data_IF_148975048142
#
_entry.id   IF_148975048142
#
_cell.length_a   1.000
_cell.length_b   1.000
_cell.length_c   1.000
_cell.angle_alpha   90.00
_cell.angle_beta   90.00
_cell.angle_gamma   90.00
#
_symmetry.space_group_name_H-M   'P 1'
#
loop_
_entity.id
_entity.type
_entity.pdbx_description
1 polymer ?
#
# COMPACT_ATOMS: atom_id res chain seq x y z
N UNK A 1 14.68 16.53 -1.82
CA UNK A 1 15.31 14.75 -2.33
C UNK A 1 15.33 14.27 -1.47
N UNK A 2 15.76 12.80 -1.99
CA UNK A 2 15.25 11.18 -1.20
C UNK A 2 16.36 10.32 -1.55
N UNK A 3 17.44 10.12 -0.88
CA UNK A 3 18.63 9.17 -1.59
C UNK A 3 17.96 7.06 -0.97
N UNK A 4 17.90 6.30 -1.55
CA UNK A 4 17.59 5.29 -1.48
C UNK A 4 18.95 4.38 -1.81
N UNK A 5 19.67 3.69 -0.47
CA UNK A 5 20.52 2.31 -0.56
C UNK A 5 20.86 1.26 -0.21
N UNK A 6 20.85 0.29 -0.76
CA UNK A 6 20.82 -1.56 -0.50
C UNK A 6 22.09 -1.04 -0.08
N UNK A 7 23.59 -0.35 0.82
CA UNK A 7 24.30 -1.09 0.82
C UNK A 7 24.61 0.58 1.79
N UNK A 8 25.40 0.22 2.75
CA UNK A 8 25.87 0.81 4.45
C UNK A 8 27.00 1.89 4.15
N UNK A 9 26.71 2.32 2.82
CA UNK A 9 27.50 3.50 2.54
C UNK A 9 27.39 4.56 3.54
N UNK A 10 28.25 5.41 3.65
CA UNK A 10 28.37 7.03 4.01
C UNK A 10 27.54 7.49 3.57
N UNK A 11 26.66 8.66 4.34
CA UNK A 11 25.94 9.69 3.20
C UNK A 11 26.47 10.21 2.71
N UNK A 12 26.31 11.10 1.61
CA UNK A 12 27.05 11.86 1.03
C UNK A 12 27.20 12.93 2.03
N UNK A 13 28.04 14.38 1.66
CA UNK A 13 28.20 15.21 2.56
C UNK A 13 26.83 16.23 2.48
N UNK A 14 26.14 16.61 3.58
CA UNK A 14 25.06 17.00 3.66
C UNK A 14 23.62 16.30 3.77
N UNK A 15 23.81 15.20 4.08
CA UNK A 15 23.11 14.10 3.56
C UNK A 15 23.18 13.43 5.46
N UNK A 16 21.66 12.87 6.14
CA UNK A 16 21.63 12.08 7.28
C UNK A 16 21.29 10.83 7.20
N UNK A 17 20.95 9.52 7.72
CA UNK A 17 20.26 8.49 7.54
C UNK A 17 19.26 8.77 8.46
N UNK A 18 17.80 8.52 7.42
CA UNK A 18 16.76 9.04 7.92
C UNK A 18 15.98 7.93 8.85
N UNK A 19 15.98 6.51 7.93
CA UNK A 19 15.33 5.41 8.15
C UNK A 19 15.39 4.27 7.54
N UNK A 20 16.02 2.94 8.30
CA UNK A 20 16.15 1.55 7.41
C UNK A 20 14.46 1.31 6.72
N UNK A 21 14.35 1.09 5.66
CA UNK A 21 12.96 1.01 4.92
C UNK A 21 12.64 -0.99 4.73
N UNK A 22 12.49 -1.52 4.43
CA UNK A 22 11.94 -2.86 4.59
C UNK A 22 10.93 -3.10 3.01
N UNK A 23 11.79 -3.86 1.70
CA UNK A 23 10.85 -4.29 1.01
C UNK A 23 10.33 -5.62 1.34
N UNK A 24 9.46 -5.49 0.95
CA UNK A 24 8.55 -7.00 1.03
C UNK A 24 7.90 -7.32 0.01
N UNK A 25 7.71 -8.42 -0.39
CA UNK A 25 6.54 -9.24 -1.53
C UNK A 25 6.05 -10.29 -1.48
N UNK A 26 5.27 -10.70 -2.79
CA UNK A 26 4.65 -12.44 -2.53
C UNK A 26 4.52 -12.57 -4.01
N UNK A 27 5.69 -13.51 -4.29
CA UNK A 27 6.23 -14.22 -5.44
C UNK A 27 4.44 -14.81 -6.33
N UNK A 28 4.98 -14.24 -7.80
CA UNK A 28 3.74 -14.50 -8.61
C UNK A 28 3.70 -16.41 -8.37
N UNK A 29 2.20 -16.51 -8.85
CA UNK A 29 1.43 -17.52 -8.36
C UNK A 29 1.52 -18.27 -6.85
N UNK A 30 2.03 -17.86 -6.22
CA UNK A 30 2.00 -17.69 -4.75
C UNK A 30 0.76 -17.01 -3.74
N UNK A 31 -0.14 -17.80 -3.17
CA UNK A 31 -0.98 -16.92 -1.97
C UNK A 31 -0.86 -17.04 -0.66
N UNK A 32 -0.96 -15.98 -0.04
CA UNK A 32 -1.27 -15.87 1.16
C UNK A 32 -2.25 -16.57 1.86
N UNK A 33 -2.91 -16.64 3.26
CA UNK A 33 -3.47 -16.88 4.01
C UNK A 33 -4.28 -15.85 3.93
N UNK A 34 -5.67 -15.30 3.98
CA UNK A 34 -6.26 -14.67 4.48
C UNK A 34 -6.35 -14.36 6.12
N UNK A 35 -5.77 -13.25 6.45
CA UNK A 35 -6.20 -13.52 8.22
C UNK A 35 -7.04 -12.97 8.54
N UNK A 36 -7.41 -13.32 9.70
CA UNK A 36 -8.53 -12.37 10.87
C UNK A 36 -9.23 -11.72 10.85
N UNK A 37 -10.13 -11.10 10.19
CA UNK A 37 -10.81 -9.48 10.39
C UNK A 37 -11.71 -9.57 11.36
N UNK A 38 -12.65 -9.08 12.02
CA UNK A 38 -13.77 -8.69 12.68
C UNK A 38 -14.75 -9.05 11.76
N UNK A 39 -15.61 -10.52 11.69
CA UNK A 39 -16.54 -10.72 10.73
C UNK A 39 -17.81 -10.30 10.63
N UNK A 40 -18.17 -9.83 11.94
CA UNK A 40 -19.41 -8.93 11.52
C UNK A 40 -19.56 -7.50 11.19
N UNK A 41 -17.84 -6.77 11.25
CA UNK A 41 -17.87 -5.45 10.69
C UNK A 41 -17.82 -6.08 9.14
N UNK A 42 -16.90 -6.92 8.37
CA UNK A 42 -16.51 -7.06 7.83
C UNK A 42 -17.89 -7.43 6.73
N UNK A 43 -18.69 -8.21 7.34
CA UNK A 43 -19.66 -8.55 6.34
C UNK A 43 -20.66 -7.34 6.21
N UNK A 44 -20.22 -6.38 7.06
CA UNK A 44 -21.10 -5.44 6.68
C UNK A 44 -20.46 -3.93 5.55
N UNK A 45 -19.47 -4.46 5.38
CA UNK A 45 -18.38 -3.68 4.13
C UNK A 45 -18.72 -3.95 2.61
N UNK A 46 -19.04 -3.11 1.80
CA UNK A 46 -18.56 -3.26 0.19
C UNK A 46 -17.49 -3.53 -0.19
N UNK A 47 -17.14 -4.23 -0.78
CA UNK A 47 -15.66 -4.29 -1.66
C UNK A 47 -16.12 -3.50 -3.49
N UNK A 48 -15.39 -1.80 -3.02
CA UNK A 48 -15.27 -1.26 -4.55
C UNK A 48 -14.13 -1.43 -4.87
N UNK A 49 -14.52 -2.22 -6.31
CA UNK A 49 -13.04 -2.66 -6.90
C UNK A 49 -12.62 -1.03 -8.23
N UNK A 50 -13.67 -0.37 -8.34
CA UNK A 50 -13.32 1.11 -8.91
C UNK A 50 -13.52 2.34 -8.20
N UNK A 51 -13.39 2.68 -7.36
CA UNK A 51 -13.37 3.63 -6.48
C UNK A 51 -13.37 5.22 -7.23
N UNK A 52 -13.69 5.91 -6.89
CA UNK A 52 -13.60 6.74 -7.51
C UNK A 52 -12.30 7.65 -7.16
N UNK A 53 -11.65 8.17 -7.91
CA UNK A 53 -10.39 8.95 -7.09
C UNK A 53 -10.42 9.76 -6.15
N UNK A 54 -11.37 10.77 -6.42
CA UNK A 54 -11.66 11.55 -5.41
C UNK A 54 -11.60 11.14 -3.93
N UNK A 55 -12.69 10.13 -3.79
CA UNK A 55 -12.71 9.32 -2.46
C UNK A 55 -11.64 8.61 -1.91
N UNK A 56 -10.81 8.31 -2.81
CA UNK A 56 -9.71 7.61 -2.61
C UNK A 56 -8.87 8.82 -1.87
N UNK A 57 -8.77 9.39 -2.12
CA UNK A 57 -7.89 10.87 -2.47
C UNK A 57 -8.14 11.26 -0.99
N UNK A 58 -9.20 11.91 -0.83
CA UNK A 58 -10.18 11.86 0.74
C UNK A 58 -9.95 10.92 1.76
N UNK A 59 -10.10 9.80 1.50
CA UNK A 59 -9.99 8.55 2.55
C UNK A 59 -7.85 8.60 2.74
N UNK A 60 -7.14 9.08 2.21
CA UNK A 60 -5.86 9.07 2.12
C UNK A 60 -5.27 10.38 2.88
N UNK A 61 -5.82 11.31 2.28
CA UNK A 61 -5.38 13.00 3.00
C UNK A 61 -6.59 13.64 3.47
N UNK A 62 -7.35 12.93 4.53
CA UNK A 62 -8.85 13.88 5.19
C UNK A 62 -8.87 15.61 5.05
N UNK A 63 -7.61 15.94 5.35
CA UNK A 63 -7.38 17.24 5.83
C UNK A 63 -6.30 18.21 5.08
N UNK A 64 -5.71 17.56 3.81
CA UNK A 64 -4.70 18.29 2.97
C UNK A 64 -5.19 18.12 1.44
N UNK A 65 -6.19 18.89 1.06
CA UNK A 65 -7.17 19.04 -0.06
C UNK A 65 -6.23 19.55 -1.09
N UNK A 66 -4.68 20.26 -0.72
CA UNK A 66 -3.85 19.78 -1.95
C UNK A 66 -3.40 18.84 -2.29
N UNK A 67 -2.40 17.63 -1.56
CA UNK A 67 -2.50 16.60 -1.48
C UNK A 67 -3.85 15.84 -2.28
N UNK A 68 -4.78 15.79 -1.79
CA UNK A 68 -5.70 15.60 -2.82
C UNK A 68 -5.82 15.53 -4.18
N UNK A 69 -6.31 16.62 -4.60
CA UNK A 69 -6.15 16.96 -5.60
C UNK A 69 -4.72 16.76 -6.59
N UNK A 70 -3.58 16.73 -6.28
CA UNK A 70 -1.82 16.05 -7.06
C UNK A 70 -2.65 14.80 -7.06
N UNK A 71 -3.18 13.72 -5.47
CA UNK A 71 -2.98 12.52 -5.95
C UNK A 71 -4.24 12.32 -6.64
N UNK A 72 -5.02 12.39 -6.62
CA UNK A 72 -6.69 12.46 -7.65
C UNK A 72 -6.09 12.80 -8.82
N UNK A 73 -5.33 13.48 -9.69
CA UNK A 73 -4.58 13.83 -10.86
C UNK A 73 -3.61 12.70 -11.35
N UNK A 74 -2.93 12.46 -9.66
CA UNK A 74 -1.61 11.36 -10.67
C UNK A 74 -2.44 9.96 -10.70
N UNK A 75 -3.98 9.50 -9.92
CA UNK A 75 -4.32 8.56 -9.85
C UNK A 75 -4.58 8.26 -11.33
N UNK A 76 -5.55 9.06 -11.86
CA UNK A 76 -6.01 9.38 -13.01
C UNK A 76 -5.76 8.94 -14.47
N UNK A 77 -4.27 9.70 -13.80
CA UNK A 77 -3.39 9.37 -14.66
C UNK A 77 -2.87 8.28 -15.32
N UNK A 78 -2.80 7.53 -14.12
CA UNK A 78 -2.01 5.98 -13.63
C UNK A 78 -2.94 5.09 -14.54
N UNK A 79 -4.63 5.21 -14.02
CA UNK A 79 -5.82 4.53 -14.53
C UNK A 79 -6.11 4.58 -15.81
N UNK A 80 -5.92 5.62 -16.69
CA UNK A 80 -6.34 5.78 -18.10
C UNK A 80 -5.30 5.20 -18.78
N UNK A 81 -3.90 4.83 -18.22
CA UNK A 81 -2.65 4.27 -18.77
C UNK A 81 -2.83 2.87 -18.49
N UNK A 82 -3.50 2.45 -17.45
CA UNK A 82 -3.45 0.65 -17.08
C UNK A 82 -2.47 0.52 -16.36
N UNK A 83 -1.73 1.78 -15.45
CA UNK A 83 -0.54 1.60 -14.63
C UNK A 83 -1.05 1.66 -13.21
N UNK A 84 -2.18 1.76 -12.39
CA UNK A 84 -2.34 1.65 -10.97
C UNK A 84 -4.19 0.80 -11.26
N UNK A 85 -4.00 0.71 -9.64
CA UNK A 85 -5.13 -0.16 -9.49
C UNK A 85 -5.51 0.01 -7.96
N UNK A 86 -6.91 0.58 -7.50
CA UNK A 86 -7.27 0.44 -6.37
C UNK A 86 -8.59 0.35 -5.93
N UNK A 87 -8.31 -0.58 -4.81
CA UNK A 87 -9.87 -0.81 -4.31
C UNK A 87 -9.97 0.12 -3.06
N UNK A 88 -11.67 -0.10 -2.41
CA UNK A 88 -12.06 0.32 -1.09
C UNK A 88 -13.20 -0.30 -0.64
N UNK A 89 -13.10 -0.55 0.20
CA UNK A 89 -13.53 -1.26 1.12
C UNK A 89 -15.06 0.13 1.83
N UNK A 90 -16.19 0.03 1.69
CA UNK A 90 -16.99 1.34 2.07
C UNK A 90 -18.30 -0.04 2.76
N UNK A 91 -18.34 1.35 4.13
CA UNK A 91 -19.64 1.34 4.85
C UNK A 91 -20.71 2.29 4.56
N UNK A 92 -21.70 1.99 3.39
CA UNK A 92 -22.80 2.58 2.91
C UNK A 92 -21.92 3.59 1.84
N UNK A 93 -22.58 4.69 1.90
CA UNK A 93 -21.25 5.91 1.22
C UNK A 93 -19.93 5.98 1.62
N UNK A 94 -19.33 5.63 2.60
CA UNK A 94 -18.18 6.44 2.96
C UNK A 94 -16.92 5.19 2.71
N UNK A 95 -15.78 5.72 2.22
CA UNK A 95 -14.67 5.38 2.19
C UNK A 95 -14.17 4.57 3.40
N UNK A 96 -14.16 3.32 4.07
CA UNK A 96 -13.42 3.25 5.35
C UNK A 96 -11.84 2.43 4.94
N UNK A 97 -11.64 2.26 3.90
CA UNK A 97 -10.31 1.04 3.79
C UNK A 97 -10.07 1.59 2.20
N UNK A 98 -8.53 1.57 2.12
CA UNK A 98 -8.11 1.53 0.72
C UNK A 98 -6.98 0.59 0.65
N UNK A 99 -6.72 -0.22 -0.33
CA UNK A 99 -5.15 -0.46 -1.04
C UNK A 99 -5.34 -0.06 -2.45
N UNK A 100 -4.16 -0.37 -2.89
CA UNK A 100 -3.97 -0.21 -4.42
C UNK A 100 -2.39 -0.85 -4.52
N UNK A 101 -2.56 -1.10 -5.95
CA UNK A 101 -1.14 -1.08 -6.91
C UNK A 101 -0.94 -0.04 -7.64
N UNK A 102 0.06 0.88 -6.69
CA UNK A 102 -0.25 2.40 -7.68
C UNK A 102 0.99 2.30 -8.62
N UNK A 103 1.71 1.69 -9.03
CA UNK A 103 2.83 1.26 -10.56
C UNK A 103 2.65 0.15 -11.01
N UNK A 104 2.08 -0.07 -12.49
CA UNK A 104 1.82 -1.80 -12.67
C UNK A 104 2.97 -1.41 -13.68
N UNK A 105 4.14 -2.08 -13.32
CA UNK A 105 5.38 -2.10 -14.48
C UNK A 105 5.76 -3.47 -14.51
N UNK A 106 6.06 -4.38 -16.05
CA UNK A 106 7.37 -5.05 -16.15
C UNK A 106 6.85 -6.26 -15.44
N UNK A 107 5.60 -6.92 -15.22
CA UNK A 107 5.23 -8.14 -13.88
C UNK A 107 5.51 -7.67 -12.73
N UNK A 108 5.52 -6.57 -12.34
CA UNK A 108 5.63 -6.05 -11.03
C UNK A 108 4.61 -4.99 -10.46
N UNK A 109 4.30 -5.32 -9.34
CA UNK A 109 2.70 -4.33 -9.16
C UNK A 109 2.98 -3.82 -7.47
N UNK A 110 3.79 -2.65 -7.57
CA UNK A 110 4.30 -1.68 -6.26
C UNK A 110 2.83 -1.23 -5.32
N UNK A 111 2.43 -2.11 -4.26
CA UNK A 111 0.93 -1.64 -3.61
C UNK A 111 1.35 -0.41 -3.08
N UNK A 112 0.70 0.34 -2.48
CA UNK A 112 0.60 1.69 -1.95
C UNK A 112 -0.73 2.22 -1.51
N UNK A 113 -1.26 3.47 -1.01
CA UNK A 113 -2.54 3.79 -0.86
C UNK A 113 -3.23 2.95 0.05
N UNK A 114 -2.27 1.94 0.83
CA UNK A 114 -3.25 1.45 2.04
C UNK A 114 -3.43 1.97 3.16
N UNK A 115 -4.61 2.43 3.45
CA UNK A 115 -5.08 3.46 4.43
C UNK A 115 -6.66 2.64 5.37
N UNK A 116 -6.70 2.82 6.53
CA UNK A 116 -8.14 2.19 7.63
C UNK A 116 -8.38 3.38 8.37
N UNK A 117 -9.63 4.00 8.31
CA UNK A 117 -10.41 4.74 8.82
C UNK A 117 -9.91 5.06 10.28
N UNK A 118 -9.37 5.76 11.36
CA UNK A 118 -9.16 5.33 12.50
C UNK A 118 -9.44 4.86 13.64
N UNK A 119 -11.45 5.13 13.32
CA UNK A 119 -12.36 4.21 14.23
C UNK A 119 -12.02 2.39 14.22
N UNK A 120 -11.69 1.76 13.11
CA UNK A 120 -11.76 0.99 12.40
C UNK A 120 -10.22 0.02 12.44
N UNK A 121 -9.40 0.79 13.03
CA UNK A 121 -8.02 0.53 13.36
C UNK A 121 -8.02 -1.00 13.74
N UNK A 122 -7.13 -1.61 14.10
CA UNK A 122 -7.01 -2.91 14.81
C UNK A 122 -7.65 -4.03 14.49
N UNK A 123 -8.64 -4.33 13.86
CA UNK A 123 -9.99 -4.79 12.89
C UNK A 123 -10.08 -6.07 12.52
N UNK A 124 -8.22 -5.96 11.75
CA UNK A 124 -7.80 -7.23 10.59
C UNK A 124 -8.47 -6.45 9.72
N UNK A 125 -8.93 -5.53 9.28
CA UNK A 125 -9.54 -5.40 7.74
C UNK A 125 -8.64 -4.81 6.93
N UNK A 126 -7.71 -3.79 7.52
CA UNK A 126 -6.95 -3.72 6.35
C UNK A 126 -5.56 -4.81 5.54
N UNK A 127 -5.61 -5.42 6.82
CA UNK A 127 -4.65 -7.09 6.57
C UNK A 127 -5.09 -7.99 5.61
N UNK A 128 -6.87 -7.89 5.64
CA UNK A 128 -7.25 -8.79 4.71
C UNK A 128 -7.57 -8.48 3.53
N UNK A 129 -7.80 -7.02 3.37
CA UNK A 129 -7.90 -6.51 2.03
C UNK A 129 -6.24 -6.27 1.50
N UNK A 130 -4.81 -5.91 2.22
CA UNK A 130 -4.45 -5.97 1.51
C UNK A 130 -3.79 -7.42 1.03
N UNK A 131 -3.94 -8.25 1.94
CA UNK A 131 -3.67 -9.91 1.12
C UNK A 131 -4.76 -10.31 0.29
N UNK A 132 -5.40 -10.00 0.05
CA UNK A 132 -6.91 -10.36 -1.10
C UNK A 132 -6.57 -9.87 -2.25
N UNK A 133 -5.53 -8.45 -1.87
CA UNK A 133 -4.88 -7.47 -3.65
C UNK A 133 -4.00 -8.23 -4.02
N UNK A 134 -2.85 -8.40 -2.83
CA UNK A 134 -2.15 -9.26 -3.42
C UNK A 134 -1.82 -10.90 -3.62
N UNK A 135 -2.55 -11.74 -3.24
CA UNK A 135 -3.43 -12.99 -4.04
C UNK A 135 -3.42 -12.91 -5.25
N UNK A 136 -4.82 -11.44 -5.59
CA UNK A 136 -5.42 -11.64 -6.76
C UNK A 136 -4.10 -10.94 -7.99
N UNK A 137 -3.10 -10.16 -7.65
CA UNK A 137 -1.93 -10.18 -8.84
C UNK A 137 -1.08 -10.69 -8.61
N UNK A 138 -0.60 -11.78 -7.64
CA UNK A 138 -0.02 -12.92 -7.69
C UNK A 138 -0.30 -14.37 -8.63
N UNK A 139 -1.99 -14.41 -8.85
CA UNK A 139 -2.25 -15.25 -9.55
C UNK A 139 -2.97 -14.64 -10.67
N UNK A 140 -2.54 -13.53 -11.24
CA UNK A 140 -2.53 -13.04 -12.55
C UNK A 140 -0.55 -13.10 -13.15
N UNK A 141 0.16 -13.29 -12.20
CA UNK A 141 1.46 -13.55 -12.85
C UNK A 141 2.25 -12.31 -11.88
N UNK A 142 1.57 -11.47 -11.53
CA UNK A 142 1.88 -10.09 -11.03
C UNK A 142 3.13 -10.47 -10.03
N UNK A 143 4.32 -9.21 -9.53
CA UNK A 143 4.77 -9.72 -8.70
C UNK A 143 4.37 -8.70 -7.34
N UNK A 144 3.26 -8.49 -6.43
CA UNK A 144 3.04 -7.45 -5.17
C UNK A 144 4.18 -7.11 -4.58
N UNK A 145 5.07 -5.95 -4.61
CA UNK A 145 5.72 -5.40 -3.72
C UNK A 145 5.69 -4.65 -3.21
N UNK A 146 6.05 -3.89 -1.71
CA UNK A 146 5.98 -2.62 -1.39
C UNK A 146 7.09 -2.10 -0.18
N UNK A 147 7.67 -1.08 0.33
CA UNK A 147 7.89 -0.60 1.12
C UNK A 147 7.69 0.14 2.20
N UNK A 148 8.20 -0.52 3.32
CA UNK A 148 7.58 -0.26 4.52
C UNK A 148 8.47 0.79 5.86
N UNK A 149 7.89 1.03 6.86
CA UNK A 149 8.75 1.77 7.73
C UNK A 149 8.93 0.67 9.01
N UNK A 150 9.99 0.76 9.44
CA UNK A 150 10.57 -0.14 10.75
C UNK A 150 9.11 -0.72 11.25
N UNK A 151 8.28 0.76 11.48
CA UNK A 151 7.48 0.16 12.83
C UNK A 151 5.92 -1.38 12.37
N UNK A 152 5.70 -0.76 10.70
CA UNK A 152 5.35 -1.73 9.96
C UNK A 152 5.94 -3.30 9.79
N UNK A 153 7.08 -3.75 9.97
CA UNK A 153 7.60 -4.99 9.41
C UNK A 153 7.18 -6.00 10.41
N UNK A 154 6.99 -6.08 11.46
CA UNK A 154 6.24 -7.12 11.81
C UNK A 154 4.52 -7.40 12.16
N UNK A 155 3.97 -6.24 11.10
CA UNK A 155 3.03 -6.49 11.05
C UNK A 155 2.58 -6.76 9.50
N UNK A 156 3.55 -6.75 8.24
CA UNK A 156 3.73 -7.30 7.34
C UNK A 156 4.47 -9.02 7.24
N UNK A 157 5.31 -9.07 7.75
CA UNK A 157 5.57 -10.57 8.37
C UNK A 157 4.58 -11.39 8.87
N UNK A 158 3.92 -10.77 9.68
CA UNK A 158 2.61 -11.80 10.18
C UNK A 158 1.67 -11.77 9.52
N UNK A 159 1.26 -11.62 8.49
CA UNK A 159 0.56 -11.45 7.35
C UNK A 159 1.30 -12.48 5.95
N UNK A 160 2.62 -12.83 6.34
CA UNK A 160 2.96 -13.72 5.58
C UNK A 160 4.03 -13.47 4.32
N UNK A 161 4.30 -11.98 4.18
CA UNK A 161 5.09 -11.18 2.95
C UNK A 161 6.63 -11.83 3.48
N UNK A 162 7.06 -12.06 1.96
CA UNK A 162 8.16 -12.54 2.11
C UNK A 162 9.18 -11.40 1.98
N UNK A 163 10.13 -10.81 2.75
CA UNK A 163 11.57 -9.75 3.00
C UNK A 163 12.95 -9.42 1.49
N UNK A 164 11.99 -9.00 1.32
CA UNK A 164 13.08 -9.06 -0.05
C UNK A 164 14.87 -8.52 -0.18
N UNK A 165 14.54 -7.15 0.52
CA UNK A 165 15.23 -6.00 0.48
C UNK A 165 15.33 -4.92 1.75
N UNK A 166 16.04 -4.60 1.91
CA UNK A 166 16.21 -3.61 2.73
C UNK A 166 16.64 -2.27 2.30
N UNK A 167 16.57 -0.63 2.35
CA UNK A 167 17.08 0.29 1.80
C UNK A 167 17.01 0.95 3.31
N UNK A 168 18.72 1.70 2.69
CA UNK A 168 18.50 3.27 3.68
C UNK A 168 17.99 4.60 3.53
N UNK A 169 17.38 5.00 4.04
CA UNK A 169 16.81 6.54 3.20
C UNK A 169 17.54 7.27 4.01
N UNK A 170 18.49 8.26 3.13
CA UNK A 170 18.92 9.40 3.43
C UNK A 170 18.32 10.76 3.39
N UNK A 171 18.08 11.76 3.83
CA UNK A 171 18.11 12.98 3.57
C UNK A 171 18.79 14.15 3.68
N UNK A 172 18.20 15.86 3.32
CA UNK A 172 18.94 16.51 3.67
C UNK A 172 19.47 16.45 5.27
N UNK A 173 20.71 16.87 5.82
CA UNK A 173 21.00 17.42 7.04
C UNK A 173 19.95 19.05 7.45
#
# INVERSE_FOLDING_TARGET
SIILDENECPPPAGWCKAETLTVFGLAPGKALPLPAADETLWAGLTLDREPSAMDVARALYPADTAKQEDFYSELCTKRTRGKALVWALRQGSETICTVGAYALANRQAYMACGQTAQPLRGKGIGGQLIVQMANELAAKGEHPVFLCSPERVHFYTRLGFEKLAEYIRYVPS
#
